data_IF_264885944030
#
_entry.id   IF_264885944030
#
_cell.length_a   1.000
_cell.length_b   1.000
_cell.length_c   1.000
_cell.angle_alpha   90.00
_cell.angle_beta   90.00
_cell.angle_gamma   90.00
#
_symmetry.space_group_name_H-M   'P 1'
#
loop_
_entity.id
_entity.type
_entity.pdbx_description
1 polymer ?
#
# COMPACT_ATOMS: atom_id res chain seq x y z
N UNK A 1 -4.04 6.55 -18.75
CA UNK A 1 -5.68 6.06 -19.25
C UNK A 1 -6.19 5.61 -17.41
N UNK A 2 -7.13 6.13 -17.09
CA UNK A 2 -7.72 5.99 -15.97
C UNK A 2 -7.65 4.17 -15.65
N UNK A 3 -7.36 4.07 -14.43
CA UNK A 3 -6.82 3.00 -13.73
C UNK A 3 -8.34 2.69 -13.21
N UNK A 4 -9.12 1.89 -13.80
CA UNK A 4 -10.65 1.46 -13.58
C UNK A 4 -10.54 1.14 -11.99
N UNK A 5 -9.90 1.25 -11.07
CA UNK A 5 -9.97 1.07 -9.56
C UNK A 5 -10.59 2.46 -8.62
N UNK A 6 -11.05 2.63 -8.23
CA UNK A 6 -11.87 3.32 -7.36
C UNK A 6 -11.80 3.02 -5.44
N UNK A 7 -11.33 3.62 -4.59
CA UNK A 7 -11.66 3.03 -3.38
C UNK A 7 -12.06 4.45 -2.77
N UNK A 8 -11.67 5.75 -3.12
CA UNK A 8 -11.53 7.53 -2.46
C UNK A 8 -12.41 7.99 -3.23
N UNK A 9 -13.90 8.63 -2.28
CA UNK A 9 -14.81 9.20 -3.18
C UNK A 9 -14.57 10.52 -1.81
N UNK A 10 -15.01 11.82 -3.22
CA UNK A 10 -15.50 12.81 -2.67
C UNK A 10 -16.54 13.78 -3.43
N UNK A 11 -17.62 14.03 -2.72
CA UNK A 11 -18.38 14.85 -3.18
C UNK A 11 -17.93 16.52 -2.58
N UNK A 12 -18.06 17.30 -3.82
CA UNK A 12 -17.51 18.56 -3.12
C UNK A 12 -18.60 19.92 -4.13
N UNK A 13 -20.25 19.23 -3.58
CA UNK A 13 -20.95 20.53 -3.79
C UNK A 13 -21.12 20.58 -5.27
N UNK A 14 -21.13 19.60 -6.72
CA UNK A 14 -21.01 19.80 -8.01
C UNK A 14 -21.05 18.45 -8.80
N UNK A 15 -20.24 17.77 -8.09
CA UNK A 15 -19.79 16.57 -8.50
C UNK A 15 -19.22 15.13 -7.85
N UNK A 16 -18.95 14.23 -8.09
CA UNK A 16 -18.18 13.38 -7.55
C UNK A 16 -16.42 13.29 -8.03
N UNK A 17 -15.77 13.38 -6.99
CA UNK A 17 -14.14 13.18 -7.34
C UNK A 17 -13.86 11.67 -6.85
N UNK A 18 -13.02 10.97 -7.08
CA UNK A 18 -13.16 9.71 -7.43
C UNK A 18 -11.63 9.05 -7.20
N UNK A 19 -10.26 8.68 -6.48
CA UNK A 19 -9.07 8.56 -6.98
C UNK A 19 -9.13 6.34 -6.22
N UNK A 20 -8.11 5.77 -7.47
CA UNK A 20 -7.73 5.01 -6.37
C UNK A 20 -6.25 4.83 -5.64
N UNK A 21 -6.45 5.24 -4.84
CA UNK A 21 -5.46 5.35 -3.66
C UNK A 21 -4.44 4.26 -3.11
N UNK A 22 -4.59 2.90 -3.26
CA UNK A 22 -4.23 1.87 -3.17
C UNK A 22 -2.59 1.46 -3.57
N UNK A 23 -2.49 1.98 -5.10
CA UNK A 23 -0.74 1.65 -5.20
C UNK A 23 -0.38 3.26 -4.79
N UNK A 24 -1.07 4.36 -4.60
CA UNK A 24 -0.18 5.37 -3.68
C UNK A 24 0.12 5.10 -2.52
N UNK A 25 -0.46 4.47 -1.47
CA UNK A 25 -0.55 3.95 -0.14
C UNK A 25 1.01 3.13 -0.20
N UNK A 26 1.12 1.92 -1.33
CA UNK A 26 2.26 1.42 -1.72
C UNK A 26 3.40 1.95 -2.09
N UNK A 27 3.56 2.36 -2.86
CA UNK A 27 4.57 3.28 -2.89
C UNK A 27 4.78 4.24 -1.80
N UNK A 28 4.17 5.46 -0.77
CA UNK A 28 4.60 6.12 0.13
C UNK A 28 4.97 5.19 1.12
N UNK A 29 4.69 3.40 1.34
CA UNK A 29 5.18 2.67 2.28
C UNK A 29 6.60 2.62 2.06
N UNK A 30 6.78 1.91 0.70
CA UNK A 30 7.92 1.63 0.26
C UNK A 30 8.97 2.96 0.40
N UNK A 31 8.27 3.68 0.00
CA UNK A 31 9.48 5.02 0.20
C UNK A 31 9.90 5.61 1.20
N UNK A 32 8.65 5.38 2.69
CA UNK A 32 9.21 5.45 3.89
C UNK A 32 9.77 4.14 4.46
N UNK A 33 10.46 2.96 3.60
CA UNK A 33 11.33 2.08 3.71
C UNK A 33 12.53 2.06 3.04
N UNK A 34 12.83 3.27 2.37
CA UNK A 34 13.83 3.35 1.52
C UNK A 34 14.06 2.57 0.18
N UNK A 35 12.42 2.63 -0.18
CA UNK A 35 12.77 1.37 -1.55
C UNK A 35 11.77 2.41 -2.64
N UNK A 36 12.57 2.87 -3.38
CA UNK A 36 11.98 3.96 -4.61
C UNK A 36 11.40 3.41 -5.62
N UNK A 37 10.26 3.39 -5.77
CA UNK A 37 10.10 2.57 -7.22
C UNK A 37 11.02 2.52 -8.35
N UNK A 38 11.69 3.27 -8.94
CA UNK A 38 12.84 3.82 -10.18
C UNK A 38 13.46 2.67 -9.68
N UNK A 39 13.89 2.27 -8.42
CA UNK A 39 14.98 1.72 -7.96
C UNK A 39 14.71 0.20 -7.93
N UNK A 40 13.62 -0.03 -7.98
CA UNK A 40 13.70 -1.55 -7.43
C UNK A 40 12.51 -2.70 -8.13
N UNK A 41 12.22 -3.74 -8.57
CA UNK A 41 11.47 -4.56 -8.80
C UNK A 41 10.33 -4.84 -7.93
N UNK A 42 9.07 -4.93 -8.01
CA UNK A 42 7.78 -4.96 -7.71
C UNK A 42 7.38 -6.06 -7.82
N UNK A 43 7.41 -7.20 -6.61
CA UNK A 43 6.71 -8.90 -7.00
C UNK A 43 5.55 -7.97 -6.37
N UNK A 44 4.87 -9.20 -7.36
CA UNK A 44 3.24 -8.63 -7.09
C UNK A 44 2.34 -9.64 -7.32
N UNK A 45 1.47 -10.18 -5.95
CA UNK A 45 0.93 -11.48 -5.90
C UNK A 45 -0.74 -10.46 -6.13
N UNK A 46 -1.29 -11.15 -6.68
CA UNK A 46 -3.29 -10.51 -7.19
C UNK A 46 -3.07 -9.97 -8.74
N UNK A 47 -4.12 -9.77 -8.38
CA UNK A 47 -4.92 -9.56 -10.04
C UNK A 47 -5.45 -8.64 -9.92
N UNK A 48 -6.13 -8.22 -8.85
CA UNK A 48 -7.78 -7.58 -8.62
C UNK A 48 -7.03 -6.06 -8.69
N UNK A 49 -8.58 -5.09 -7.88
CA UNK A 49 -8.22 -3.72 -8.32
C UNK A 49 -6.98 -2.91 -7.60
N UNK A 50 -6.95 -3.59 -6.32
CA UNK A 50 -5.67 -2.75 -5.52
C UNK A 50 -4.23 -3.62 -6.21
N UNK A 51 -4.37 -4.55 -6.94
CA UNK A 51 -3.14 -5.04 -7.04
C UNK A 51 -2.76 -4.24 -8.83
N UNK A 52 -3.90 -3.64 -8.96
CA UNK A 52 -3.67 -3.18 -10.77
C UNK A 52 -3.28 -1.56 -10.44
N UNK A 53 -4.16 -1.11 -9.14
CA UNK A 53 -3.84 0.29 -8.85
C UNK A 53 -2.45 0.22 -8.43
N UNK A 54 -1.86 -0.68 -7.70
CA UNK A 54 -0.34 -0.61 -7.38
C UNK A 54 0.26 -0.65 -8.63
N UNK A 55 0.24 -1.49 -9.32
CA UNK A 55 1.01 -1.54 -10.54
C UNK A 55 1.18 -0.71 -11.44
N UNK A 56 -0.09 -0.07 -11.88
CA UNK A 56 0.18 1.05 -12.38
C UNK A 56 0.76 2.65 -11.81
N UNK A 57 0.59 3.07 -10.12
CA UNK A 57 1.22 4.05 -9.39
C UNK A 57 2.49 3.45 -9.35
N UNK A 58 3.06 2.17 -9.89
CA UNK A 58 4.36 1.57 -9.47
C UNK A 58 5.35 2.14 -10.90
N UNK A 59 4.77 1.71 -11.80
CA UNK A 59 5.04 2.12 -13.20
C UNK A 59 5.19 3.52 -13.57
N UNK A 60 4.05 4.37 -12.93
CA UNK A 60 4.22 5.90 -13.21
C UNK A 60 5.39 6.67 -12.45
N UNK A 61 6.09 5.90 -11.44
CA UNK A 61 7.28 6.56 -10.57
C UNK A 61 8.52 5.45 -11.32
N UNK A 62 8.57 5.21 -12.42
CA UNK A 62 9.38 4.30 -13.36
C UNK A 62 9.62 2.99 -12.54
N UNK A 63 9.15 2.62 -11.80
CA UNK A 63 9.52 1.17 -11.19
C UNK A 63 8.90 0.14 -12.11
N UNK A 64 9.53 -1.45 -12.46
CA UNK A 64 9.46 -2.68 -12.89
C UNK A 64 8.06 -3.60 -11.98
N UNK A 65 7.72 -4.29 -12.49
CA UNK A 65 7.13 -5.31 -11.92
C UNK A 65 6.78 -6.42 -12.42
N UNK A 66 7.07 -7.20 -11.28
CA UNK A 66 7.02 -8.93 -11.30
C UNK A 66 5.96 -9.50 -10.89
N UNK A 67 5.06 -9.82 -11.92
CA UNK A 67 3.72 -10.43 -11.54
C UNK A 67 3.68 -11.89 -11.29
N UNK A 68 3.93 -12.35 -9.53
CA UNK A 68 3.80 -13.26 -9.25
C UNK A 68 2.97 -14.34 -9.22
N UNK A 69 2.69 -15.55 -9.50
CA UNK A 69 1.82 -16.57 -9.66
C UNK A 69 0.61 -16.03 -8.88
N UNK A 70 -0.84 -15.86 -9.02
CA UNK A 70 -1.84 -15.72 -7.93
C UNK A 70 -2.64 -15.84 -9.09
N UNK A 71 -4.19 -15.82 -8.61
CA UNK A 71 -5.74 -16.06 -8.71
C UNK A 71 -6.28 -15.73 -10.10
N UNK A 72 -5.30 -14.53 -10.31
CA UNK A 72 -5.72 -13.61 -11.58
C UNK A 72 -4.40 -13.01 -11.92
N UNK A 73 -4.12 -13.50 -13.25
CA UNK A 73 -3.14 -12.26 -14.09
C UNK A 73 -3.33 -11.03 -14.07
N UNK A 74 -2.46 -10.48 -15.07
CA UNK A 74 -2.72 -9.02 -15.86
C UNK A 74 -2.87 -9.85 -17.21
N UNK A 75 -4.01 -9.23 -18.37
CA UNK A 75 -4.11 -9.11 -19.19
C UNK A 75 -4.56 -7.60 -20.08
N UNK A 76 -3.88 -7.32 -20.90
CA UNK A 76 -4.12 -6.26 -21.92
C UNK A 76 -3.96 -4.67 -20.69
N UNK A 77 -2.91 -4.58 -19.83
CA UNK A 77 -2.77 -3.55 -18.78
C UNK A 77 -2.22 -2.71 -19.33
N UNK A 78 -2.08 -1.11 -19.61
CA UNK A 78 -1.38 0.13 -19.48
C UNK A 78 0.05 0.20 -19.61
N UNK A 79 0.35 -0.61 -18.40
CA UNK A 79 1.20 -0.60 -18.31
C UNK A 79 2.60 -1.85 -18.29
N UNK A 80 2.29 -2.40 -19.66
CA UNK A 80 2.94 -3.41 -19.93
C UNK A 80 4.17 -3.36 -20.02
N UNK A 81 4.88 -2.21 -20.60
CA UNK A 81 6.69 -1.66 -20.65
C UNK A 81 7.07 -2.19 -19.60
N UNK A 82 6.43 -1.74 -18.08
CA UNK A 82 6.86 -2.29 -17.14
C UNK A 82 7.16 -3.19 -16.85
N UNK A 83 6.30 -3.91 -16.81
CA UNK A 83 6.77 -5.97 -16.68
C UNK A 83 7.57 -6.31 -17.16
N UNK A 84 8.02 -6.97 -15.73
CA UNK A 84 9.55 -8.06 -16.27
C UNK A 84 9.54 -9.05 -15.53
N UNK A 85 10.31 -10.31 -16.03
CA UNK A 85 10.91 -11.15 -15.49
C UNK A 85 11.72 -11.54 -14.08
N UNK A 86 12.39 -10.03 -13.82
CA UNK A 86 13.20 -10.19 -12.91
C UNK A 86 12.98 -10.60 -11.61
N UNK A 87 14.00 -10.72 -10.59
CA UNK A 87 13.68 -11.36 -9.62
C UNK A 87 13.15 -9.48 -8.67
N UNK A 88 12.34 -9.88 -7.92
CA UNK A 88 11.72 -8.46 -6.87
C UNK A 88 12.47 -8.33 -5.98
N UNK A 89 12.51 -6.93 -5.65
CA UNK A 89 13.42 -6.50 -4.81
C UNK A 89 12.56 -6.22 -3.71
N UNK A 90 11.16 -5.72 -3.68
CA UNK A 90 10.25 -6.08 -2.76
C UNK A 90 8.94 -6.97 -3.24
N UNK A 91 8.01 -7.27 -2.37
CA UNK A 91 6.73 -8.07 -2.66
C UNK A 91 5.69 -7.39 -1.97
N UNK A 92 4.68 -7.46 -2.61
CA UNK A 92 3.09 -6.63 -1.97
C UNK A 92 2.45 -8.06 -2.22
N UNK A 93 1.53 -8.52 -1.50
CA UNK A 93 0.77 -9.62 -1.37
C UNK A 93 -0.75 -9.29 -1.11
N UNK A 94 -1.69 -9.29 -2.11
CA UNK A 94 -2.76 -9.07 -2.18
C UNK A 94 -4.19 -10.10 -2.34
N UNK A 95 -3.29 -11.34 -2.36
CA UNK A 95 -3.96 -12.78 -2.27
C UNK A 95 -3.93 -13.11 -1.06
N UNK A 96 -3.20 -12.59 0.05
CA UNK A 96 -2.93 -13.46 1.47
C UNK A 96 -2.51 -15.29 1.07
N UNK A 97 -0.86 -15.08 0.03
CA UNK A 97 -0.84 -16.28 -0.14
C UNK A 97 0.77 -16.24 1.02
N UNK A 98 1.33 -16.90 1.68
CA UNK A 98 2.67 -17.38 2.28
C UNK A 98 3.17 -17.02 1.52
N UNK A 99 3.89 -16.15 0.51
CA UNK A 99 4.94 -16.02 0.25
C UNK A 99 6.38 -15.59 1.16
N UNK A 100 7.20 -17.15 1.35
CA UNK A 100 7.93 -16.79 2.49
C UNK A 100 9.25 -16.57 1.79
N UNK A 101 9.22 -15.29 1.02
CA UNK A 101 11.39 -15.27 0.77
C UNK A 101 11.53 -14.08 1.78
N UNK A 102 12.61 -14.66 2.45
CA UNK A 102 13.31 -14.01 3.67
C UNK A 102 14.33 -12.75 4.10
N UNK A 103 14.69 -13.11 2.37
CA UNK A 103 15.43 -11.65 1.72
C UNK A 103 14.62 -10.33 1.18
N UNK A 104 13.70 -10.86 0.47
CA UNK A 104 13.01 -9.56 0.59
C UNK A 104 11.29 -8.71 1.09
N UNK A 105 11.78 -7.40 1.10
CA UNK A 105 10.48 -6.83 2.46
C UNK A 105 9.05 -7.17 2.13
N UNK A 106 8.68 -7.85 2.74
CA UNK A 106 6.91 -8.23 2.14
C UNK A 106 6.28 -7.00 2.64
N UNK A 107 5.07 -6.73 2.33
CA UNK A 107 4.14 -6.38 2.56
C UNK A 107 2.63 -6.83 2.50
N UNK A 108 2.01 -6.86 3.80
CA UNK A 108 1.13 -7.85 3.61
C UNK A 108 -0.28 -6.58 3.21
N UNK A 109 -1.61 -6.92 2.63
CA UNK A 109 -3.03 -6.33 2.43
C UNK A 109 -3.44 -6.57 3.86
N UNK A 110 -3.35 -7.93 5.01
CA UNK A 110 -4.32 -7.60 5.95
C UNK A 110 -3.47 -7.81 7.23
N UNK A 111 -3.85 -7.59 8.67
CA UNK A 111 -3.85 -7.50 9.26
C UNK A 111 -4.15 -8.28 10.35
N UNK A 112 -3.81 -8.69 11.05
CA UNK A 112 -4.44 -9.68 12.57
C UNK A 112 -4.19 -8.86 13.84
N UNK A 113 -5.22 -9.12 14.95
CA UNK A 113 -5.42 -8.58 16.14
C UNK A 113 -3.66 -9.17 16.80
N UNK A 114 -3.08 -8.05 17.88
CA UNK A 114 -1.61 -8.11 17.98
C UNK A 114 -1.57 -8.05 19.88
N UNK A 115 -1.40 -8.28 20.85
CA UNK A 115 -1.16 -8.38 21.71
C UNK A 115 0.19 -8.13 22.22
N UNK A 116 0.46 -6.95 23.14
CA UNK A 116 1.41 -6.38 23.81
C UNK A 116 1.03 -4.55 23.99
N UNK A 117 2.34 -4.11 24.37
CA UNK A 117 2.24 -2.57 24.32
C UNK A 117 2.03 -2.05 23.20
N UNK A 118 2.36 -0.67 22.50
CA UNK A 118 1.89 0.11 21.17
C UNK A 118 3.26 0.17 20.83
N UNK A 119 4.76 0.49 21.76
CA UNK A 119 5.91 0.36 20.92
C UNK A 119 6.28 -0.96 20.58
N UNK A 120 6.20 -2.36 21.37
CA UNK A 120 6.26 -3.51 21.04
C UNK A 120 5.70 -3.72 19.90
N UNK A 121 3.97 -3.60 19.31
CA UNK A 121 3.58 -4.04 18.33
C UNK A 121 4.05 -3.10 17.10
N UNK A 122 4.20 -1.72 16.88
CA UNK A 122 4.96 -0.72 16.47
C UNK A 122 6.54 -1.90 15.66
N UNK A 123 6.88 -2.32 17.04
CA UNK A 123 8.72 -2.98 16.35
C UNK A 123 8.18 -4.38 15.41
N UNK A 124 7.03 -5.26 16.00
CA UNK A 124 6.61 -6.05 15.58
C UNK A 124 6.29 -6.14 14.01
N UNK A 125 5.96 -5.28 13.32
CA UNK A 125 4.65 -4.65 11.92
C UNK A 125 6.29 -3.84 11.08
N UNK A 126 7.15 -3.42 11.38
CA UNK A 126 8.03 -2.81 11.19
C UNK A 126 9.29 -3.43 10.24
N UNK A 127 9.46 -4.37 11.04
CA UNK A 127 10.83 -5.86 10.41
C UNK A 127 10.68 -6.07 9.04
N UNK A 128 11.28 -7.55 8.76
CA UNK A 128 10.98 -8.11 7.14
C UNK A 128 9.56 -7.97 6.47
N UNK A 129 8.12 -8.03 7.31
CA UNK A 129 7.08 -8.22 7.27
C UNK A 129 5.95 -7.13 7.75
N UNK A 130 5.81 -5.76 6.60
CA UNK A 130 5.10 -4.99 6.92
C UNK A 130 3.45 -5.58 7.11
N UNK A 131 2.74 -5.37 8.10
CA UNK A 131 1.44 -5.62 7.96
C UNK A 131 0.32 -4.59 6.94
N UNK A 132 -0.84 -5.07 7.20
CA UNK A 132 -1.78 -4.07 6.03
C UNK A 132 -2.09 -2.58 6.53
N UNK A 133 -1.60 -2.38 8.14
CA UNK A 133 -2.09 -1.24 8.82
C UNK A 133 -1.27 -0.02 8.70
N UNK A 134 0.22 -0.94 7.52
CA UNK A 134 1.13 0.60 7.12
C UNK A 134 0.03 0.94 5.51
N UNK A 135 -0.30 -0.11 5.22
CA UNK A 135 -1.19 0.48 3.67
C UNK A 135 -2.44 0.95 4.42
N UNK A 136 -2.69 0.77 4.84
CA UNK A 136 -3.94 1.47 5.50
C UNK A 136 -4.04 2.65 5.88
N UNK A 137 -3.04 3.35 6.93
CA UNK A 137 -2.55 4.52 7.12
C UNK A 137 -2.16 5.24 5.73
N UNK A 138 -1.29 4.83 5.21
CA UNK A 138 -0.97 5.13 3.86
C UNK A 138 -1.81 5.97 2.76
N UNK A 139 -2.85 4.33 2.72
CA UNK A 139 -4.13 4.78 1.64
C UNK A 139 -4.69 6.16 2.27
N UNK A 140 -4.74 5.99 3.27
CA UNK A 140 -5.74 7.52 4.27
C UNK A 140 -4.94 8.81 4.13
N UNK A 141 -3.59 8.87 4.27
CA UNK A 141 -2.76 10.01 3.85
C UNK A 141 -2.65 10.49 2.59
N UNK A 142 -2.72 9.55 1.53
CA UNK A 142 -2.86 9.33 -0.11
C UNK A 142 -4.15 10.25 -0.37
N UNK A 143 -5.42 9.91 0.45
CA UNK A 143 -6.46 9.97 0.09
C UNK A 143 -6.77 11.78 0.59
N UNK A 144 -6.34 12.12 1.91
CA UNK A 144 -6.18 13.55 2.57
C UNK A 144 -5.71 14.58 1.83
N UNK A 145 -4.18 13.90 1.29
CA UNK A 145 -2.94 14.74 0.39
C UNK A 145 -3.63 14.55 -1.09
N UNK A 146 -4.40 14.09 -1.98
CA UNK A 146 -4.98 14.02 -3.13
C UNK A 146 -6.50 14.71 -3.19
N UNK A 147 -7.14 14.20 -2.39
CA UNK A 147 -8.59 14.20 -2.83
C UNK A 147 -9.32 15.47 -1.46
N UNK A 148 -9.10 14.91 -0.35
CA UNK A 148 -10.08 15.85 0.66
C UNK A 148 -9.39 17.11 1.22
N UNK A 149 -8.06 17.57 1.48
CA UNK A 149 -7.77 18.61 1.66
C UNK A 149 -6.17 18.77 1.27
N UNK A 150 -6.02 18.84 -0.59
CA UNK A 150 -4.88 18.63 -0.66
C UNK A 150 -3.76 20.17 -0.81
N UNK A 151 -5.09 21.36 -0.53
CA UNK A 151 -4.14 22.56 0.28
C UNK A 151 -3.56 22.88 1.22
N UNK A 152 -3.54 21.14 1.96
CA UNK A 152 -3.18 21.33 3.24
C UNK A 152 -1.81 19.79 3.10
N UNK A 153 -1.42 19.73 2.46
CA UNK A 153 -1.05 18.44 2.06
C UNK A 153 0.69 18.05 2.99
N UNK A 154 1.12 19.78 3.07
CA UNK A 154 2.30 19.72 3.85
C UNK A 154 1.73 19.70 5.22
N UNK A 155 0.50 19.73 5.86
CA UNK A 155 0.31 19.67 7.31
C UNK A 155 0.15 18.17 7.98
N UNK A 156 -0.24 17.25 6.65
CA UNK A 156 -0.56 16.29 7.24
C UNK A 156 0.68 15.44 8.03
N UNK A 157 0.64 14.67 9.15
CA UNK A 157 1.27 13.85 9.88
C UNK A 157 1.78 12.84 9.24
N UNK A 158 3.28 12.41 9.42
CA UNK A 158 4.28 11.21 8.99
C UNK A 158 3.56 9.92 8.84
N UNK A 159 3.36 9.26 7.78
CA UNK A 159 3.28 7.85 8.12
C UNK A 159 3.75 7.26 9.09
N UNK A 160 4.84 6.92 10.09
CA UNK A 160 4.92 6.68 11.26
C UNK A 160 3.89 7.23 12.55
N UNK A 161 3.98 8.38 12.50
CA UNK A 161 3.00 9.07 13.49
C UNK A 161 1.66 8.79 13.23
N UNK A 162 1.21 8.79 11.80
CA UNK A 162 -0.40 7.66 11.87
C UNK A 162 -0.28 6.28 12.13
N UNK A 163 0.63 5.74 11.96
CA UNK A 163 0.51 4.20 12.81
C UNK A 163 0.69 4.36 14.22
N UNK A 164 1.23 4.54 15.17
CA UNK A 164 1.35 4.55 16.28
C UNK A 164 0.19 4.91 17.22
N UNK A 165 -0.69 6.22 16.19
CA UNK A 165 -1.81 6.63 16.66
C UNK A 165 -3.04 5.53 16.36
N UNK A 166 -2.87 4.65 15.28
CA UNK A 166 -3.78 3.48 14.72
C UNK A 166 -3.60 2.56 15.87
N UNK A 167 -2.45 2.16 16.04
CA UNK A 167 -1.90 1.29 17.49
C UNK A 167 -2.43 1.48 18.93
N UNK A 168 -2.58 2.66 19.17
CA UNK A 168 -2.99 3.72 20.52
C UNK A 168 -4.29 3.34 20.06
N UNK A 169 -5.16 3.79 19.35
CA UNK A 169 -6.65 4.10 18.96
C UNK A 169 -7.05 2.19 19.28
N UNK A 170 -6.66 0.91 18.66
CA UNK A 170 -6.76 -0.25 18.34
C UNK A 170 -6.61 -0.25 20.27
N UNK A 171 -5.85 -0.09 20.74
CA UNK A 171 -5.17 -0.68 22.13
C UNK A 171 -6.63 0.04 23.07
N UNK A 172 -7.09 1.21 22.81
CA UNK A 172 -8.21 1.62 23.53
C UNK A 172 -9.63 0.95 22.96
N UNK A 173 -10.06 1.00 21.85
CA UNK A 173 -10.40 0.00 21.71
C UNK A 173 -10.80 -1.75 22.08
N UNK A 174 -9.85 -2.24 22.14
CA UNK A 174 -10.23 -3.37 22.96
C UNK A 174 -10.03 -3.32 24.23
N UNK A 175 -9.77 -2.52 25.10
CA UNK A 175 -10.21 -2.04 26.26
C UNK A 175 -11.90 -2.40 26.55
N UNK A 176 -12.76 -1.96 25.46
CA UNK A 176 -14.08 -2.17 25.47
C UNK A 176 -15.13 -3.28 24.92
N UNK A 177 -14.20 -3.80 24.66
CA UNK A 177 -14.37 -4.89 23.63
C UNK A 177 -14.53 -6.17 24.73
#
# INVERSE_FOLDING_TARGET
MANKCVNALRWDGRGWWCAGVDGTGVADVRHHHGRTPSDHVLGLVGGGGAARSTASAWAELGGRIHQLPSRRMFEDVPYMDAMTSDAPDVIVDFDNKDVLDAEVLLLRSVYEPMDGTVDERAAAITGGVLDGRWLLVAQHLACWRLLWAPERAQDLPSLGMLLTQLLEAESLLATYA
#
